data_IF_468470759733
#
_entry.id   IF_468470759733
#
_cell.length_a   1.000
_cell.length_b   1.000
_cell.length_c   1.000
_cell.angle_alpha   90.00
_cell.angle_beta   90.00
_cell.angle_gamma   90.00
#
_symmetry.space_group_name_H-M   'P 1'
#
loop_
_entity.id
_entity.type
_entity.pdbx_description
1 polymer ?
#
# COMPACT_ATOMS: atom_id res chain seq x y z
N UNK A 1 -4.94 -2.62 8.38
CA UNK A 1 -4.79 -2.98 6.90
C UNK A 1 -6.04 -2.86 5.87
N UNK A 2 -5.42 -1.87 4.93
CA UNK A 2 -6.69 -1.94 3.47
C UNK A 2 -7.13 -2.93 3.18
N UNK A 3 -8.57 -2.95 2.92
CA UNK A 3 -9.13 -4.35 2.54
C UNK A 3 -8.96 -4.95 1.58
N UNK A 4 -9.19 -4.23 0.04
CA UNK A 4 -7.92 -4.68 -0.81
C UNK A 4 -7.00 -5.12 -0.94
N UNK A 5 -5.82 -4.69 -0.55
CA UNK A 5 -4.46 -5.42 0.15
C UNK A 5 -4.72 -6.39 1.07
N UNK A 6 -5.71 -6.62 1.76
CA UNK A 6 -6.07 -7.55 2.51
C UNK A 6 -6.18 -9.13 1.99
N UNK A 7 -7.37 -8.60 0.58
CA UNK A 7 -7.72 -9.21 0.12
C UNK A 7 -6.66 -10.12 -0.95
N UNK A 8 -5.92 -8.94 -1.85
CA UNK A 8 -4.67 -9.10 -2.68
C UNK A 8 -3.87 -10.29 -1.62
N UNK A 9 -3.31 -9.89 -1.11
CA UNK A 9 -2.46 -10.80 -0.12
C UNK A 9 -3.21 -11.95 0.43
N UNK A 10 -4.78 -12.49 0.70
CA UNK A 10 -5.19 -13.88 0.57
C UNK A 10 -4.84 -14.28 -0.75
N UNK A 11 -5.42 -13.35 -1.71
CA UNK A 11 -5.33 -14.10 -3.14
C UNK A 11 -4.04 -14.66 -3.39
N UNK A 12 -2.77 -14.06 -3.09
CA UNK A 12 -1.17 -14.18 -3.20
C UNK A 12 -0.99 -15.34 -2.60
N UNK A 13 -1.11 -15.72 -1.48
CA UNK A 13 -0.79 -16.43 -0.59
C UNK A 13 -1.36 -18.19 -0.50
N UNK A 14 -2.95 -17.79 -1.17
CA UNK A 14 -4.12 -18.90 -0.51
C UNK A 14 -4.06 -19.87 -1.51
N UNK A 15 -3.00 -20.41 -2.33
CA UNK A 15 -3.04 -21.60 -3.21
C UNK A 15 -2.66 -22.81 -2.65
N UNK A 16 -3.08 -23.87 -1.87
CA UNK A 16 -2.75 -25.61 -2.19
C UNK A 16 -3.62 -26.22 -1.30
N UNK A 17 -4.06 -25.74 0.12
CA UNK A 17 -4.12 -26.46 1.48
C UNK A 17 -5.43 -25.84 2.36
N UNK A 18 -6.80 -26.14 1.55
CA UNK A 18 -7.83 -25.11 2.68
C UNK A 18 -8.00 -24.85 3.66
N UNK A 19 -7.03 -24.77 4.44
CA UNK A 19 -7.18 -24.87 5.56
C UNK A 19 -6.15 -23.54 5.82
N UNK A 20 -5.95 -22.29 5.68
CA UNK A 20 -4.68 -21.62 6.05
C UNK A 20 -5.33 -20.35 6.88
N UNK A 21 -5.14 -20.32 8.33
CA UNK A 21 -5.38 -18.93 8.80
C UNK A 21 -4.80 -17.48 8.02
N UNK A 22 -5.48 -16.50 8.33
CA UNK A 22 -5.34 -15.28 7.79
C UNK A 22 -4.01 -14.71 7.46
N UNK A 23 -3.22 -14.93 6.33
CA UNK A 23 -1.96 -14.25 6.37
C UNK A 23 -1.39 -13.29 7.13
N UNK A 24 -0.78 -13.52 8.55
CA UNK A 24 -0.71 -12.51 9.10
C UNK A 24 0.64 -11.39 8.66
N UNK A 25 0.52 -10.40 8.43
CA UNK A 25 1.75 -9.24 8.13
C UNK A 25 3.08 -9.38 9.35
N UNK A 26 4.23 -8.62 8.62
CA UNK A 26 4.55 -8.68 7.25
C UNK A 26 4.81 -9.80 6.62
N UNK A 27 4.45 -9.35 5.47
CA UNK A 27 4.48 -10.63 4.48
C UNK A 27 5.44 -9.94 3.22
N UNK A 28 6.95 -10.80 2.64
CA UNK A 28 7.76 -9.73 2.03
C UNK A 28 7.89 -10.20 0.77
N UNK A 29 7.84 -9.70 -0.44
CA UNK A 29 7.80 -9.93 -1.67
C UNK A 29 8.56 -8.78 -2.43
N UNK A 30 9.80 -9.66 -3.06
CA UNK A 30 10.71 -8.49 -3.91
C UNK A 30 10.76 -8.92 -5.90
N UNK A 31 10.19 -8.12 -6.03
CA UNK A 31 10.30 -8.06 -7.84
C UNK A 31 8.94 -8.83 -7.87
N UNK A 32 7.59 -8.83 -6.84
CA UNK A 32 6.62 -9.82 -7.34
C UNK A 32 6.80 -11.26 -6.68
N UNK A 33 8.10 -11.40 -6.29
CA UNK A 33 8.30 -12.96 -5.92
C UNK A 33 8.06 -12.85 -4.34
N UNK A 34 7.66 -13.96 -3.67
CA UNK A 34 7.47 -14.01 -2.08
C UNK A 34 8.82 -14.61 -1.31
N UNK A 35 9.13 -13.81 -0.31
CA UNK A 35 10.51 -13.98 0.21
C UNK A 35 9.91 -14.88 1.49
N UNK A 36 8.85 -14.35 2.30
CA UNK A 36 8.58 -14.97 3.91
C UNK A 36 8.11 -14.06 4.28
N UNK A 37 7.46 -14.67 6.00
CA UNK A 37 6.70 -13.70 6.37
C UNK A 37 7.76 -13.22 7.39
N UNK A 38 7.25 -12.95 8.23
CA UNK A 38 8.29 -12.22 9.68
C UNK A 38 9.59 -12.97 9.84
N UNK A 39 9.70 -13.82 10.30
CA UNK A 39 10.05 -15.13 10.91
C UNK A 39 11.69 -15.50 10.03
N UNK A 40 11.03 -15.54 8.78
CA UNK A 40 11.79 -16.06 7.58
C UNK A 40 12.33 -14.93 6.65
N UNK A 41 11.81 -13.73 6.72
CA UNK A 41 12.67 -12.14 7.26
C UNK A 41 13.89 -11.84 7.99
N UNK A 42 13.41 -12.24 9.27
CA UNK A 42 14.27 -12.16 10.16
C UNK A 42 15.92 -13.29 10.25
N UNK A 43 15.51 -14.08 9.92
CA UNK A 43 16.28 -15.55 9.77
C UNK A 43 17.54 -15.36 8.78
N UNK A 44 16.63 -14.54 7.23
CA UNK A 44 17.40 -13.95 5.93
C UNK A 44 18.31 -12.97 6.87
N UNK A 45 18.05 -11.92 7.53
CA UNK A 45 18.49 -10.92 7.85
C UNK A 45 19.81 -10.97 8.33
N UNK A 46 19.86 -11.88 9.77
CA UNK A 46 20.28 -12.57 10.82
C UNK A 46 21.72 -13.57 9.99
N UNK A 47 21.68 -13.98 8.95
CA UNK A 47 22.41 -14.49 8.18
C UNK A 47 23.02 -13.78 6.91
N UNK A 48 22.51 -12.71 7.13
CA UNK A 48 22.85 -11.57 5.79
C UNK A 48 22.87 -11.81 4.51
N UNK A 49 21.43 -12.64 4.36
CA UNK A 49 21.31 -12.99 2.88
C UNK A 49 20.14 -12.60 2.78
N UNK A 50 19.34 -10.99 3.09
CA UNK A 50 18.13 -10.28 3.06
C UNK A 50 19.03 -9.14 2.36
N UNK A 51 20.65 -8.78 2.30
CA UNK A 51 20.52 -7.31 1.60
C UNK A 51 20.35 -7.83 0.17
N UNK A 52 21.25 -8.86 -0.30
CA UNK A 52 21.59 -9.21 -1.75
C UNK A 52 19.94 -9.27 -2.59
N UNK A 53 19.25 -9.90 -1.68
CA UNK A 53 17.70 -10.15 -2.42
C UNK A 53 17.23 -8.25 -2.52
N UNK A 54 17.54 -7.96 -1.72
CA UNK A 54 16.75 -6.01 -1.89
C UNK A 54 17.28 -5.50 -2.93
N UNK A 55 18.54 -5.76 -3.31
CA UNK A 55 19.38 -5.26 -4.22
C UNK A 55 19.21 -5.20 -5.54
N UNK A 56 18.21 -6.08 -6.24
CA UNK A 56 17.36 -6.39 -7.35
C UNK A 56 16.13 -5.11 -7.08
N UNK A 57 15.79 -4.66 -6.51
CA UNK A 57 14.13 -3.53 -6.19
C UNK A 57 15.20 -2.63 -6.89
N UNK A 58 14.46 -1.64 -7.41
CA UNK A 58 14.59 -0.62 -7.76
C UNK A 58 14.61 0.31 -6.23
N UNK A 59 15.52 1.11 -6.55
CA UNK A 59 15.31 2.02 -5.58
C UNK A 59 14.87 3.63 -6.06
N UNK A 60 13.26 3.34 -6.27
CA UNK A 60 12.57 4.62 -6.58
C UNK A 60 13.04 5.66 -5.86
N UNK A 61 13.20 6.60 -6.31
CA UNK A 61 13.52 8.21 -5.30
C UNK A 61 15.51 7.98 -5.10
N UNK A 62 15.91 7.39 -5.30
CA UNK A 62 17.59 6.92 -5.22
C UNK A 62 18.08 8.30 -5.51
N UNK A 63 18.01 9.67 -5.33
CA UNK A 63 18.92 10.52 -4.67
C UNK A 63 19.12 10.78 -3.63
N UNK A 64 19.87 11.03 -3.21
CA UNK A 64 21.03 11.39 -1.62
C UNK A 64 20.21 11.82 -1.20
N UNK A 65 19.10 13.24 -1.21
CA UNK A 65 17.67 13.80 -1.02
C UNK A 65 16.22 12.80 -0.81
N UNK A 66 15.45 13.46 0.19
CA UNK A 66 14.24 12.63 0.19
C UNK A 66 13.71 13.58 -1.22
N UNK A 67 12.38 13.23 -1.95
CA UNK A 67 11.47 13.67 -2.63
C UNK A 67 11.34 15.01 -2.00
N UNK A 68 10.96 15.97 -2.79
CA UNK A 68 10.82 17.29 -2.28
C UNK A 68 9.44 17.49 -2.44
N UNK A 69 8.88 16.63 -3.06
CA UNK A 69 6.70 16.61 -2.57
C UNK A 69 6.50 16.08 -1.93
N UNK A 70 7.10 14.50 -1.59
CA UNK A 70 6.44 13.55 -0.50
C UNK A 70 7.49 13.38 0.64
N UNK A 71 8.30 13.70 0.47
CA UNK A 71 9.42 13.82 1.91
C UNK A 71 10.14 12.43 2.03
N UNK A 72 10.03 11.42 0.80
CA UNK A 72 10.29 9.80 0.58
C UNK A 72 9.34 9.24 1.34
N UNK A 73 7.56 9.70 1.50
CA UNK A 73 6.59 9.25 1.47
C UNK A 73 5.60 8.24 0.65
N UNK A 74 6.10 8.79 -0.65
CA UNK A 74 5.47 8.02 -1.89
C UNK A 74 4.05 8.36 -2.16
N UNK A 75 3.76 8.82 -1.09
CA UNK A 75 1.96 8.95 -1.30
C UNK A 75 2.38 10.97 -1.18
N UNK A 76 1.45 11.52 -1.05
CA UNK A 76 0.79 13.18 -0.98
C UNK A 76 -0.72 12.83 -0.63
N UNK A 77 -1.16 14.09 -0.19
CA UNK A 77 -2.49 13.85 0.40
C UNK A 77 -3.15 14.41 -1.22
N UNK A 78 -4.54 13.92 -1.83
CA UNK A 78 -5.40 13.89 -2.23
C UNK A 78 -5.88 15.47 -1.97
N UNK A 79 -5.80 16.30 -3.84
CA UNK A 79 -6.00 17.82 -3.72
C UNK A 79 -7.51 17.57 -4.04
N UNK A 80 -7.94 16.50 -4.62
CA UNK A 80 -9.10 16.88 -5.16
C UNK A 80 -10.60 16.66 -3.91
N UNK A 81 -10.44 15.78 -2.65
CA UNK A 81 -10.95 15.60 -1.74
C UNK A 81 -10.18 16.41 -0.15
N UNK A 82 -9.19 16.95 -0.68
CA UNK A 82 -8.02 17.67 0.57
C UNK A 82 -8.01 16.58 1.42
N UNK A 83 -7.52 15.57 1.54
CA UNK A 83 -7.29 14.18 2.52
C UNK A 83 -8.76 13.25 2.80
N UNK A 84 -8.89 13.79 3.10
CA UNK A 84 -10.92 13.30 3.54
C UNK A 84 -11.32 12.19 2.81
N UNK A 85 -10.92 12.06 1.73
CA UNK A 85 -11.59 10.66 1.25
C UNK A 85 -12.96 10.87 0.75
N UNK A 86 -13.58 12.07 0.86
CA UNK A 86 -15.27 12.80 0.69
C UNK A 86 -15.33 13.51 -0.42
N UNK A 87 -16.37 13.53 -0.85
CA UNK A 87 -16.59 14.66 -1.59
C UNK A 87 -18.15 15.31 -1.59
N UNK A 88 -18.90 16.18 -1.57
CA UNK A 88 -20.05 16.73 -1.21
C UNK A 88 -21.23 16.81 -2.53
N UNK A 89 -21.67 15.88 -2.29
CA UNK A 89 -22.89 15.86 -3.84
C UNK A 89 -23.54 17.40 -3.50
N UNK A 90 -24.08 17.70 -4.94
CA UNK A 90 -24.29 19.11 -5.15
C UNK A 90 -25.60 19.04 -5.58
N UNK A 91 -26.22 17.53 -5.72
CA UNK A 91 -27.47 17.22 -6.35
C UNK A 91 -28.40 16.68 -5.39
N UNK A 92 -29.39 17.36 -4.78
CA UNK A 92 -30.29 17.24 -3.71
C UNK A 92 -31.11 16.12 -3.87
N UNK A 93 -31.59 14.80 -3.03
CA UNK A 93 -32.43 14.83 -2.25
C UNK A 93 -32.15 14.09 -1.27
N UNK A 94 -33.13 14.28 -0.04
CA UNK A 94 -32.78 14.02 0.90
C UNK A 94 -32.89 12.68 1.55
N UNK A 95 -32.53 11.60 1.09
CA UNK A 95 -32.75 10.09 1.39
C UNK A 95 -31.76 9.01 1.03
N UNK A 96 -30.42 9.52 1.31
CA UNK A 96 -29.39 8.80 1.55
C UNK A 96 -28.29 9.59 2.72
N UNK A 97 -27.73 8.97 3.53
CA UNK A 97 -27.53 9.31 4.53
C UNK A 97 -26.07 10.55 4.24
N UNK A 98 -26.67 11.73 4.73
CA UNK A 98 -25.54 12.88 4.61
C UNK A 98 -24.46 13.28 3.50
N UNK A 99 -25.48 13.67 1.81
CA UNK A 99 -24.82 14.07 0.93
C UNK A 99 -23.01 14.01 0.60
N UNK A 100 -22.31 12.83 0.36
CA UNK A 100 -20.99 12.84 0.80
C UNK A 100 -21.01 11.55 -0.12
N UNK A 101 -20.08 11.56 -1.42
CA UNK A 101 -19.91 10.55 -1.74
C UNK A 101 -18.54 10.17 -1.90
N UNK A 102 -17.86 8.88 -1.81
CA UNK A 102 -15.94 8.66 -1.60
C UNK A 102 -15.64 9.32 -2.99
N UNK A 103 -14.27 9.91 -2.79
CA UNK A 103 -13.97 10.73 -3.99
C UNK A 103 -12.98 9.22 -4.85
N UNK A 104 -12.88 9.33 -6.13
CA UNK A 104 -12.72 8.15 -6.67
C UNK A 104 -10.99 8.41 -7.13
N UNK A 105 -10.34 9.47 -7.04
CA UNK A 105 -9.58 9.89 -6.99
C UNK A 105 -8.30 9.16 -5.95
N UNK A 106 -8.51 8.93 -5.08
CA UNK A 106 -7.41 8.66 -3.64
C UNK A 106 -8.04 7.39 -3.29
N UNK A 107 -6.74 6.75 -2.32
CA UNK A 107 -7.07 5.66 -1.41
C UNK A 107 -8.41 6.03 -0.19
N UNK A 108 -8.51 5.05 0.97
CA UNK A 108 -9.30 5.09 1.66
C UNK A 108 -8.86 6.06 2.46
N UNK A 109 -7.63 6.26 2.54
CA UNK A 109 -6.78 7.68 3.72
C UNK A 109 -6.83 8.89 3.08
N UNK A 110 -7.83 9.07 2.02
CA UNK A 110 -7.29 10.21 0.98
C UNK A 110 -6.11 10.57 0.60
N UNK A 111 -5.16 9.62 -0.13
CA UNK A 111 -3.69 9.55 -0.57
C UNK A 111 -3.75 9.39 -1.79
N UNK A 112 -2.75 9.87 -2.66
CA UNK A 112 -2.33 9.99 -4.01
C UNK A 112 -0.83 9.57 -4.04
N UNK A 113 -0.62 8.14 -5.02
CA UNK A 113 0.79 8.24 -5.63
C UNK A 113 1.63 9.76 -5.37
N UNK A 114 2.58 9.66 -5.56
CA UNK A 114 3.36 10.68 -5.40
C UNK A 114 3.71 10.84 -7.00
N UNK A 115 3.39 11.95 -7.64
CA UNK A 115 3.56 12.52 -8.85
C UNK A 115 4.86 12.53 -9.04
N UNK A 116 5.80 12.62 -8.75
CA UNK A 116 7.32 12.87 -9.11
C UNK A 116 8.09 11.22 -9.04
N UNK A 117 7.54 10.45 -8.00
CA UNK A 117 8.93 9.37 -7.83
C UNK A 117 8.16 8.28 -7.19
N UNK A 118 6.56 7.91 -7.07
CA UNK A 118 6.10 6.56 -7.14
C UNK A 118 6.43 5.69 -7.90
#
# INVERSE_FOLDING_TARGET
MHAPYRDDLRALLGGADGAAAFPVPPRLFVDGRYVGGADEVVALHERSQLRPVLRCAPRRGAGEAPCAVCGGAWFVVCGGCSGSHWLHDSGGDAIAAAGRVRCPGCNENGLVPCPLCS
#
